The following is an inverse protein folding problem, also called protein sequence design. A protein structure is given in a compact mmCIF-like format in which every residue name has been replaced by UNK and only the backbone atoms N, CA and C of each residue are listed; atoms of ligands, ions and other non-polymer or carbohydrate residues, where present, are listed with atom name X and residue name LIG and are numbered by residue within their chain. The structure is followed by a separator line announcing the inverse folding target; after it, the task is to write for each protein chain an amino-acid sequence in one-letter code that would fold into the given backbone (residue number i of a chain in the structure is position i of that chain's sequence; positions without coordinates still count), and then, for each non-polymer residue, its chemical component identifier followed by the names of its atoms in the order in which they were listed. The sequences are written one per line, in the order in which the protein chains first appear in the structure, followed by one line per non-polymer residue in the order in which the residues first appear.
data_IF_029306318243
#
_entry.id   IF_029306318243
#
_cell.length_a   1.000
_cell.length_b   1.000
_cell.length_c   1.000
_cell.angle_alpha   90.00
_cell.angle_beta   90.00
_cell.angle_gamma   90.00
#
_symmetry.space_group_name_H-M   'P 1'
#
loop_
_entity.id
_entity.type
_entity.pdbx_description
1 polymer ?
#
# COMPACT_ATOMS: atom_id res chain seq x y z
N UNK A 1 -20.98 9.70 0.60
CA UNK A 1 -20.88 9.93 -0.57
C UNK A 1 -22.29 10.80 -0.56
N UNK A 2 -22.92 11.45 -0.06
CA UNK A 2 -24.13 12.35 0.56
C UNK A 2 -23.89 13.60 1.65
N UNK A 3 -23.15 13.24 2.58
CA UNK A 3 -22.97 14.51 3.77
C UNK A 3 -22.15 15.65 2.98
N UNK A 4 -21.43 15.27 1.96
CA UNK A 4 -20.62 16.55 1.67
C UNK A 4 -21.41 17.80 0.20
N UNK A 5 -22.33 17.88 0.21
CA UNK A 5 -23.29 18.99 -0.48
C UNK A 5 -23.82 19.86 0.08
N UNK A 6 -22.88 20.17 1.47
CA UNK A 6 -23.53 21.80 1.13
C UNK A 6 -22.80 23.07 0.50
N UNK A 7 -23.64 22.78 -0.87
CA UNK A 7 -24.18 23.37 -1.79
C UNK A 7 -23.44 24.81 -1.83
N UNK A 8 -22.08 24.67 -3.30
CA UNK A 8 -20.81 26.05 -3.45
C UNK A 8 -21.72 26.93 -3.34
N UNK A 9 -23.16 26.93 -3.77
CA UNK A 9 -24.32 28.16 -4.14
C UNK A 9 -24.58 28.28 -2.84
N UNK A 10 -25.09 28.10 -1.34
CA UNK A 10 -25.48 27.94 -0.66
C UNK A 10 -24.18 29.35 -0.09
N UNK A 11 -22.94 28.72 -0.03
CA UNK A 11 -21.76 30.16 0.46
C UNK A 11 -21.84 30.80 0.06
N UNK A 12 -21.77 31.00 -1.71
CA UNK A 12 -21.63 31.85 -2.61
C UNK A 12 -22.85 32.77 -2.03
N UNK A 13 -23.79 32.33 -2.10
CA UNK A 13 -25.58 32.93 -1.53
C UNK A 13 -25.41 33.83 -0.08
N UNK A 14 -24.51 33.75 0.68
CA UNK A 14 -24.23 33.83 2.21
C UNK A 14 -23.65 35.01 1.79
N UNK A 15 -22.46 34.86 1.01
CA UNK A 15 -21.49 36.01 1.01
C UNK A 15 -21.95 37.49 0.26
N UNK A 16 -22.93 36.53 -0.77
CA UNK A 16 -23.63 37.48 -1.55
C UNK A 16 -24.72 39.01 -0.46
N UNK A 17 -25.62 37.76 0.18
CA UNK A 17 -26.18 38.59 1.24
C UNK A 17 -25.82 39.32 2.16
N UNK A 18 -24.53 38.71 2.46
CA UNK A 18 -24.02 39.62 3.99
C UNK A 18 -23.64 41.26 3.32
N UNK A 19 -22.54 40.69 2.02
CA UNK A 19 -22.67 41.93 1.07
C UNK A 19 -23.12 43.11 0.89
N UNK A 20 -24.44 42.68 -0.33
CA UNK A 20 -25.74 43.26 0.03
C UNK A 20 -26.42 43.71 1.38
N UNK A 21 -26.21 43.43 2.32
CA UNK A 21 -26.48 44.67 3.79
C UNK A 21 -25.79 45.29 3.94
N UNK A 22 -24.19 45.04 3.94
CA UNK A 22 -22.98 46.27 4.36
C UNK A 22 -23.33 47.00 3.61
N UNK A 23 -23.35 47.16 2.20
CA UNK A 23 -23.85 48.09 1.34
C UNK A 23 -24.97 49.15 1.19
N UNK A 24 -26.09 47.91 1.79
CA UNK A 24 -27.21 48.76 1.99
C UNK A 24 -26.96 49.79 3.72
N UNK A 25 -26.33 49.62 4.42
CA UNK A 25 -25.75 50.07 5.70
C UNK A 25 -25.25 51.03 5.27
N UNK A 26 -23.77 50.94 4.31
CA UNK A 26 -23.02 52.20 4.25
C UNK A 26 -23.74 53.17 3.18
N UNK A 27 -24.83 52.86 2.09
CA UNK A 27 -25.39 53.61 1.83
C UNK A 27 -26.64 54.96 2.42
N UNK A 28 -27.10 54.26 3.58
CA UNK A 28 -28.45 54.76 4.69
C UNK A 28 -26.95 55.69 5.78
N UNK A 29 -25.95 55.92 5.96
CA UNK A 29 -24.72 56.21 6.70
C UNK A 29 -24.29 57.25 6.00
N UNK A 30 -24.12 57.33 4.36
CA UNK A 30 -23.72 58.31 3.87
C UNK A 30 -24.90 59.10 3.45
N UNK A 31 -26.03 59.03 2.94
CA UNK A 31 -27.43 59.26 2.58
C UNK A 31 -27.60 60.38 4.13
N UNK A 32 -27.22 60.37 5.19
CA UNK A 32 -27.33 60.79 6.35
C UNK A 32 -26.18 62.11 6.41
N UNK A 33 -24.59 61.55 5.84
CA UNK A 33 -23.74 62.52 5.74
C UNK A 33 -23.67 63.06 5.23
N UNK A 34 -23.53 63.29 3.72
CA UNK A 34 -23.58 63.79 2.61
C UNK A 34 -24.37 65.09 2.47
N UNK A 35 -25.52 65.37 3.13
CA UNK A 35 -26.11 66.50 3.09
C UNK A 35 -26.04 67.49 3.90
N UNK A 36 -25.16 66.75 5.38
CA UNK A 36 -25.14 67.89 5.85
C UNK A 36 -23.59 68.80 5.88
N UNK A 37 -23.24 68.16 4.54
CA UNK A 37 -21.53 68.78 4.30
C UNK A 37 -21.57 69.99 2.98
N UNK A 38 -22.58 69.51 2.07
CA UNK A 38 -22.94 69.77 0.64
C UNK A 38 -24.11 70.74 0.67
N UNK A 39 -23.81 72.21 0.75
CA UNK A 39 -25.61 72.77 0.49
C UNK A 39 -25.92 72.65 -0.69
N UNK A 40 -25.51 72.51 -1.64
CA UNK A 40 -25.99 71.89 -3.13
C UNK A 40 -26.80 70.61 -2.97
N UNK A 41 -28.04 70.74 -3.31
CA UNK A 41 -29.05 69.21 -3.47
C UNK A 41 -28.62 68.56 -4.35
N UNK A 42 -28.08 69.04 -5.76
CA UNK A 42 -27.98 69.06 -6.85
C UNK A 42 -26.80 67.75 -6.90
N UNK A 43 -25.68 68.73 -6.42
CA UNK A 43 -24.41 68.05 -6.37
C UNK A 43 -23.48 66.95 -5.24
N UNK A 44 -24.60 67.27 -4.39
CA UNK A 44 -24.65 66.16 -3.20
C UNK A 44 -25.00 64.64 -3.82
N UNK A 45 -26.35 64.64 -4.64
CA UNK A 45 -26.99 63.84 -4.98
C UNK A 45 -25.98 63.00 -5.98
N UNK A 46 -25.50 63.52 -7.04
CA UNK A 46 -24.70 63.34 -8.11
C UNK A 46 -23.52 62.19 -7.12
N UNK A 47 -22.65 63.21 -6.08
CA UNK A 47 -21.52 62.58 -5.78
C UNK A 47 -22.39 61.41 -5.16
N UNK A 48 -23.27 61.23 -4.12
CA UNK A 48 -23.89 59.74 -3.38
C UNK A 48 -23.91 58.92 -4.18
N UNK A 49 -24.32 59.17 -5.55
CA UNK A 49 -24.99 58.15 -6.66
C UNK A 49 -23.40 57.55 -6.99
N UNK A 50 -21.92 58.72 -7.30
CA UNK A 50 -21.13 57.91 -8.30
C UNK A 50 -20.56 56.95 -7.15
N UNK A 51 -20.42 57.59 -5.70
CA UNK A 51 -19.44 56.56 -4.83
C UNK A 51 -20.71 55.46 -4.21
N UNK A 52 -21.75 55.20 -4.16
CA UNK A 52 -22.65 53.93 -4.40
C UNK A 52 -22.00 53.43 -5.80
N UNK A 53 -21.80 53.62 -7.02
CA UNK A 53 -21.82 52.70 -7.63
C UNK A 53 -20.37 52.36 -7.56
N UNK A 54 -19.75 52.91 -7.64
CA UNK A 54 -18.00 53.22 -7.13
C UNK A 54 -17.84 51.61 -6.02
N UNK A 55 -18.81 51.79 -4.76
CA UNK A 55 -18.57 50.77 -4.05
C UNK A 55 -19.43 49.42 -4.58
N UNK A 56 -20.12 49.46 -5.13
CA UNK A 56 -20.63 48.21 -5.99
C UNK A 56 -20.02 47.81 -7.16
N UNK A 57 -19.29 48.57 -7.94
CA UNK A 57 -18.11 47.89 -9.26
C UNK A 57 -17.22 47.25 -8.04
N UNK A 58 -17.01 47.72 -7.17
CA UNK A 58 -15.55 47.15 -6.38
C UNK A 58 -15.86 45.92 -5.27
N UNK A 59 -17.10 45.41 -4.91
CA UNK A 59 -17.95 44.68 -3.90
C UNK A 59 -18.09 43.58 -5.52
N UNK A 60 -18.73 44.04 -5.99
CA UNK A 60 -18.49 42.53 -7.73
C UNK A 60 -17.62 42.35 -8.07
N UNK A 61 -16.23 43.33 -8.15
CA UNK A 61 -15.12 42.68 -8.98
C UNK A 61 -14.27 41.78 -7.83
N UNK A 62 -14.44 42.21 -6.00
CA UNK A 62 -14.16 41.10 -5.03
C UNK A 62 -14.40 40.30 -5.12
N UNK A 63 -15.86 40.19 -5.08
CA UNK A 63 -16.36 39.13 -5.22
C UNK A 63 -16.48 37.61 -6.19
N UNK A 64 -15.89 38.35 -7.44
CA UNK A 64 -15.84 37.66 -8.16
C UNK A 64 -14.24 37.37 -8.40
N UNK A 65 -13.67 37.94 -8.27
CA UNK A 65 -12.21 36.95 -8.10
C UNK A 65 -12.28 35.97 -6.37
N UNK A 66 -12.86 36.07 -5.91
CA UNK A 66 -13.05 35.24 -4.79
C UNK A 66 -13.46 34.03 -5.23
N UNK A 67 -14.76 33.95 -5.53
CA UNK A 67 -15.68 32.65 -6.58
C UNK A 67 -14.57 32.33 -7.81
N UNK A 68 -13.91 33.21 -8.19
CA UNK A 68 -12.99 32.70 -9.55
C UNK A 68 -11.95 31.61 -8.81
N UNK A 69 -11.05 32.24 -7.81
CA UNK A 69 -9.84 31.71 -6.83
C UNK A 69 -10.50 30.19 -6.47
N UNK A 70 -11.71 30.33 -5.68
CA UNK A 70 -12.33 28.79 -4.79
C UNK A 70 -12.73 28.09 -6.35
N UNK A 71 -13.16 28.10 -7.37
CA UNK A 71 -13.81 27.43 -8.60
C UNK A 71 -12.21 26.89 -8.86
N UNK A 72 -11.08 27.86 -9.28
CA UNK A 72 -9.96 27.40 -10.02
C UNK A 72 -9.45 26.21 -8.74
N UNK A 73 -9.32 26.79 -7.58
CA UNK A 73 -8.64 25.64 -6.80
C UNK A 73 -9.40 24.54 -6.32
N UNK A 74 -10.76 24.48 -6.63
CA UNK A 74 -11.50 22.91 -6.42
C UNK A 74 -11.75 22.30 -7.77
N UNK A 75 -11.34 23.08 -8.71
CA UNK A 75 -11.36 22.47 -10.43
C UNK A 75 -10.26 21.74 -10.13
N UNK A 76 -8.76 22.61 -9.72
CA UNK A 76 -7.56 21.92 -9.10
C UNK A 76 -7.88 20.64 -8.65
N UNK A 77 -7.86 20.79 -7.81
CA UNK A 77 -8.65 19.34 -7.10
C UNK A 77 -9.00 17.97 -7.20
N UNK A 78 -10.10 18.80 -7.99
CA UNK A 78 -10.42 17.45 -8.60
C UNK A 78 -9.76 16.77 -9.81
N UNK A 79 -9.07 18.04 -10.88
CA UNK A 79 -8.50 17.15 -11.61
C UNK A 79 -7.24 16.47 -10.95
N UNK A 80 -6.53 17.05 -9.89
CA UNK A 80 -5.33 16.06 -9.55
C UNK A 80 -6.22 14.42 -9.47
N UNK A 81 -7.34 14.78 -8.37
CA UNK A 81 -8.20 13.51 -7.37
C UNK A 81 -8.56 12.51 -8.98
N UNK A 82 -8.73 13.26 -9.90
CA UNK A 82 -9.08 12.25 -10.99
C UNK A 82 -7.69 11.42 -12.04
N UNK A 83 -6.95 12.34 -12.00
CA UNK A 83 -5.47 12.13 -12.64
C UNK A 83 -5.20 10.94 -11.30
N UNK A 84 -5.06 11.09 -10.24
CA UNK A 84 -4.55 9.93 -9.76
C UNK A 84 -5.14 8.48 -10.05
N UNK A 85 -6.60 8.88 -10.19
CA UNK A 85 -7.56 7.81 -10.32
C UNK A 85 -7.35 7.19 -11.26
N UNK A 86 -6.93 7.79 -12.86
CA UNK A 86 -6.70 6.89 -13.71
C UNK A 86 -5.44 6.45 -13.98
N UNK A 87 -4.38 7.36 -12.98
CA UNK A 87 -3.04 6.64 -12.94
C UNK A 87 -2.57 5.33 -12.39
N UNK A 88 -3.92 5.34 -11.34
CA UNK A 88 -4.05 4.12 -10.71
C UNK A 88 -4.54 2.94 -11.18
N UNK A 89 -5.57 3.32 -12.38
CA UNK A 89 -6.41 2.04 -13.06
C UNK A 89 -5.21 1.85 -13.95
N UNK A 90 -4.33 2.56 -14.55
CA UNK A 90 -3.17 1.95 -15.71
C UNK A 90 -2.67 1.31 -15.23
N UNK A 91 -2.12 1.80 -13.62
CA UNK A 91 -0.81 0.72 -13.20
C UNK A 91 -1.67 -0.89 -13.01
N UNK A 92 -3.26 -0.35 -12.32
CA UNK A 92 -3.87 -2.09 -12.00
C UNK A 92 -3.93 -2.78 -13.57
N UNK A 93 -4.39 -2.06 -14.67
CA UNK A 93 -4.66 -3.09 -16.27
C UNK A 93 -3.03 -3.37 -16.78
N UNK A 94 -1.50 -2.28 -16.44
CA UNK A 94 -0.73 -2.98 -16.76
C UNK A 94 -0.12 -4.32 -16.26
N UNK A 95 -0.44 -3.82 -15.23
CA UNK A 95 -0.04 -5.17 -13.99
C UNK A 95 -1.24 -6.31 -14.46
N UNK A 96 -1.95 -6.21 -14.37
CA UNK A 96 -3.20 -7.56 -15.11
C UNK A 96 -2.46 -8.16 -16.74
N UNK A 97 -2.33 -7.12 -17.74
CA UNK A 97 -1.56 -7.25 -18.44
C UNK A 97 -0.70 -8.45 -18.80
N UNK A 98 0.38 -7.92 -17.93
CA UNK A 98 1.56 -8.46 -17.74
C UNK A 98 1.47 -9.83 -16.96
N UNK A 99 0.87 -9.94 -15.59
CA UNK A 99 0.30 -11.30 -15.30
C UNK A 99 -0.19 -12.27 -16.01
N UNK A 100 -1.11 -11.88 -16.94
CA UNK A 100 -1.40 -13.09 -18.04
C UNK A 100 -0.16 -13.27 -18.89
N UNK A 101 0.17 -12.57 -19.43
CA UNK A 101 1.65 -12.89 -20.19
C UNK A 101 2.82 -13.79 -19.80
N UNK A 102 2.55 -13.57 -18.38
CA UNK A 102 3.89 -14.25 -17.84
C UNK A 102 2.97 -15.82 -17.53
N UNK A 103 1.47 -15.29 -17.32
CA UNK A 103 0.80 -17.21 -17.19
C UNK A 103 1.03 -18.01 -18.36
N UNK A 104 0.93 -17.25 -19.64
CA UNK A 104 0.93 -17.99 -21.29
C UNK A 104 2.49 -18.04 -21.04
N UNK A 105 3.05 -17.63 -20.79
CA UNK A 105 5.06 -18.01 -20.97
C UNK A 105 5.25 -19.04 -20.11
N UNK A 106 4.80 -18.94 -18.66
CA UNK A 106 5.32 -20.13 -17.96
C UNK A 106 4.75 -21.06 -18.58
N UNK A 107 3.40 -21.53 -18.84
CA UNK A 107 2.81 -22.78 -19.26
C UNK A 107 3.43 -23.22 -20.75
N UNK A 108 4.00 -22.21 -21.40
CA UNK A 108 4.72 -22.78 -22.57
C UNK A 108 6.35 -23.34 -22.20
N UNK A 109 6.92 -22.18 -20.89
CA UNK A 109 8.38 -22.80 -20.95
C UNK A 109 7.68 -24.43 -20.46
N UNK A 110 6.97 -24.46 -19.10
CA UNK A 110 6.97 -25.52 -18.59
C UNK A 110 6.52 -27.00 -19.65
N UNK A 111 5.47 -26.93 -20.82
CA UNK A 111 5.46 -27.65 -21.82
C UNK A 111 6.83 -28.02 -22.51
N UNK A 112 7.31 -26.76 -22.99
CA UNK A 112 8.97 -27.00 -23.79
C UNK A 112 9.97 -27.72 -22.98
N UNK A 113 10.16 -27.74 -21.82
CA UNK A 113 11.12 -28.24 -20.97
C UNK A 113 10.64 -29.93 -20.66
N UNK A 114 9.24 -29.99 -20.41
CA UNK A 114 8.75 -31.11 -20.09
C UNK A 114 9.24 -31.99 -21.71
N UNK A 115 8.60 -31.72 -22.95
CA UNK A 115 8.64 -32.01 -24.22
C UNK A 115 10.66 -32.49 -24.13
N UNK A 116 11.24 -31.20 -24.06
CA UNK A 116 13.33 -31.66 -24.34
C UNK A 116 13.15 -32.73 -23.15
N UNK A 117 12.81 -32.66 -21.79
CA UNK A 117 12.73 -33.96 -21.09
C UNK A 117 12.68 -35.14 -21.54
N UNK A 118 11.70 -35.21 -22.10
CA UNK A 118 11.03 -36.61 -22.37
C UNK A 118 11.97 -37.03 -23.97
N UNK A 119 12.23 -35.68 -24.69
CA UNK A 119 13.54 -36.17 -26.03
C UNK A 119 14.43 -36.51 -25.52
N UNK A 120 14.64 -36.03 -24.56
CA UNK A 120 16.78 -36.20 -23.81
C UNK A 120 16.36 -38.06 -23.06
N UNK A 121 15.18 -38.13 -22.75
CA UNK A 121 15.11 -39.42 -22.10
C UNK A 121 14.75 -40.82 -23.21
N UNK A 122 13.88 -40.31 -24.02
CA UNK A 122 13.80 -41.39 -25.10
C UNK A 122 14.80 -41.92 -25.71
N UNK A 123 16.03 -41.06 -26.15
CA UNK A 123 16.61 -41.51 -26.67
C UNK A 123 18.11 -42.54 -25.84
N UNK A 124 17.83 -42.32 -24.79
CA UNK A 124 18.75 -43.76 -24.26
C UNK A 124 17.68 -44.50 -23.49
N UNK A 125 17.23 -45.52 -23.96
CA UNK A 125 16.56 -46.22 -22.93
C UNK A 125 17.60 -46.68 -21.92
N UNK A 126 16.62 -46.12 -20.47
CA UNK A 126 17.62 -46.36 -19.32
C UNK A 126 18.38 -47.43 -18.84
N UNK A 127 19.68 -46.92 -19.86
CA UNK A 127 20.77 -48.09 -19.00
C UNK A 127 21.09 -48.03 -17.40
N UNK A 128 21.26 -49.32 -17.05
CA UNK A 128 20.82 -49.59 -15.72
C UNK A 128 22.39 -48.57 -14.74
N UNK A 129 23.43 -48.24 -15.08
CA UNK A 129 24.32 -47.62 -14.51
C UNK A 129 24.01 -46.16 -13.13
N UNK A 130 24.54 -46.38 -12.37
CA UNK A 130 24.48 -45.46 -11.14
C UNK A 130 24.48 -43.41 -11.02
N UNK A 131 25.86 -43.92 -12.39
CA UNK A 131 26.33 -42.75 -13.18
C UNK A 131 25.24 -41.90 -13.68
N UNK A 132 24.63 -42.71 -14.63
CA UNK A 132 23.31 -41.55 -15.24
C UNK A 132 22.37 -41.75 -14.76
N UNK A 133 21.82 -42.46 -13.39
CA UNK A 133 20.77 -41.74 -12.71
C UNK A 133 21.12 -40.68 -11.57
N UNK A 134 22.35 -40.60 -11.54
CA UNK A 134 23.14 -39.29 -10.91
C UNK A 134 22.93 -38.46 -11.41
N UNK A 135 23.38 -38.34 -12.58
CA UNK A 135 23.49 -36.82 -13.97
C UNK A 135 22.06 -36.73 -13.79
N UNK A 136 20.95 -37.49 -13.92
CA UNK A 136 19.60 -37.53 -14.15
C UNK A 136 18.94 -36.70 -13.01
N UNK A 137 19.63 -37.00 -11.69
CA UNK A 137 18.64 -36.49 -10.63
C UNK A 137 19.52 -35.48 -10.53
N UNK A 138 20.62 -34.75 -10.88
CA UNK A 138 21.10 -33.52 -11.00
C UNK A 138 20.23 -32.47 -12.05
N UNK A 139 19.60 -32.76 -12.84
CA UNK A 139 18.82 -32.18 -14.07
C UNK A 139 17.42 -31.93 -13.47
N UNK A 140 16.85 -33.18 -12.89
CA UNK A 140 15.77 -33.34 -12.14
C UNK A 140 15.28 -32.29 -10.99
N UNK A 141 16.56 -31.80 -10.38
CA UNK A 141 16.84 -30.64 -9.06
C UNK A 141 16.64 -29.64 -10.13
N UNK A 142 17.01 -29.19 -10.97
CA UNK A 142 17.17 -28.23 -11.66
C UNK A 142 15.41 -27.82 -12.22
N UNK A 143 14.87 -28.50 -12.93
CA UNK A 143 13.51 -28.51 -13.21
C UNK A 143 12.49 -28.19 -12.27
N UNK A 144 12.67 -28.88 -10.77
CA UNK A 144 12.01 -28.67 -9.46
C UNK A 144 12.26 -27.38 -9.34
N UNK A 145 13.74 -27.00 -9.33
CA UNK A 145 14.26 -25.00 -8.85
C UNK A 145 13.65 -24.59 -9.49
N UNK A 146 13.20 -24.65 -11.08
CA UNK A 146 12.52 -23.72 -11.85
C UNK A 146 11.70 -23.31 -11.73
N UNK A 147 10.44 -24.65 -11.64
CA UNK A 147 9.16 -24.93 -11.63
C UNK A 147 8.70 -24.13 -9.71
N UNK A 148 9.94 -24.05 -8.83
CA UNK A 148 9.47 -23.14 -7.75
C UNK A 148 9.88 -21.60 -7.88
N UNK A 149 10.86 -21.49 -8.83
CA UNK A 149 11.07 -20.11 -8.93
C UNK A 149 10.06 -19.16 -9.89
N UNK A 150 9.41 -20.11 -11.03
CA UNK A 150 7.78 -19.87 -11.87
C UNK A 150 7.06 -19.52 -10.79
N UNK A 151 6.70 -20.23 -9.78
CA UNK A 151 5.53 -20.20 -8.75
C UNK A 151 5.75 -18.75 -8.07
N UNK A 152 6.80 -18.26 -8.00
CA UNK A 152 7.30 -17.33 -6.76
C UNK A 152 7.71 -15.62 -7.92
N UNK A 153 7.34 -15.83 -9.10
CA UNK A 153 7.47 -14.52 -9.81
C UNK A 153 6.57 -13.78 -9.83
N UNK A 154 5.24 -13.68 -9.52
CA UNK A 154 3.67 -13.14 -9.19
C UNK A 154 3.32 -13.08 -7.92
N UNK A 155 3.31 -11.76 -7.26
CA UNK A 155 2.34 -11.44 -5.99
C UNK A 155 1.56 -12.67 -5.40
N UNK A 156 0.34 -13.04 -6.34
CA UNK A 156 -0.44 -14.37 -6.11
C UNK A 156 0.05 -15.41 -5.92
N UNK A 157 1.16 -16.17 -5.14
CA UNK A 157 2.25 -17.43 -5.13
C UNK A 157 0.99 -18.59 -4.99
N UNK A 158 -0.38 -18.00 -4.59
CA UNK A 158 -0.93 -19.82 -4.44
C UNK A 158 -1.99 -19.49 -5.85
N UNK A 159 -2.50 -18.52 -6.29
CA UNK A 159 -2.42 -18.88 -7.74
C UNK A 159 -1.28 -19.22 -9.20
N UNK A 160 -0.56 -18.69 -8.87
CA UNK A 160 0.55 -19.09 -9.62
C UNK A 160 1.16 -21.00 -9.68
N UNK A 161 1.10 -21.03 -8.49
CA UNK A 161 1.23 -22.69 -7.65
C UNK A 161 0.02 -23.45 -8.44
N UNK A 162 -1.25 -22.95 -8.65
CA UNK A 162 -2.03 -23.62 -9.05
C UNK A 162 -2.11 -23.66 -10.89
N UNK A 163 -1.60 -22.78 -11.40
CA UNK A 163 -1.03 -22.40 -12.80
C UNK A 163 0.12 -23.89 -13.06
N UNK A 164 1.02 -23.92 -12.12
CA UNK A 164 2.36 -24.88 -12.24
C UNK A 164 1.07 -26.52 -12.02
N UNK A 165 0.78 -26.23 -10.70
CA UNK A 165 -0.19 -27.91 -10.62
C UNK A 165 -1.03 -28.36 -11.84
N UNK A 166 -1.78 -27.58 -12.16
CA UNK A 166 -2.62 -27.65 -13.02
C UNK A 166 -2.03 -28.06 -14.34
N UNK A 167 -1.06 -27.53 -14.90
CA UNK A 167 -0.07 -27.78 -16.00
C UNK A 167 0.26 -29.26 -15.89
N UNK A 168 1.14 -29.65 -15.00
CA UNK A 168 1.36 -30.26 -14.67
C UNK A 168 0.87 -31.76 -14.57
N UNK A 169 -0.21 -31.78 -13.86
CA UNK A 169 -1.41 -32.54 -13.61
C UNK A 169 -2.08 -33.29 -15.16
N UNK A 170 -2.04 -31.92 -15.95
CA UNK A 170 -2.70 -32.14 -17.43
C UNK A 170 -1.76 -33.29 -18.42
N UNK A 171 -0.41 -33.03 -18.03
CA UNK A 171 0.35 -33.28 -18.71
C UNK A 171 0.55 -34.91 -18.15
N UNK A 172 0.56 -35.19 -17.49
CA UNK A 172 0.26 -36.78 -16.40
C UNK A 172 -0.60 -37.28 -16.87
N UNK A 173 -1.91 -36.40 -17.30
CA UNK A 173 -2.88 -37.33 -17.88
C UNK A 173 -2.84 -37.63 -19.39
N UNK A 174 -2.01 -36.92 -19.72
CA UNK A 174 -1.55 -36.99 -21.39
C UNK A 174 -0.82 -38.14 -21.29
N UNK A 175 -0.04 -38.44 -20.58
CA UNK A 175 1.25 -39.28 -20.77
C UNK A 175 0.66 -40.58 -19.72
N UNK A 176 -0.14 -40.86 -18.86
CA UNK A 176 -0.86 -41.91 -18.29
C UNK A 176 -1.17 -43.12 -19.51
N UNK A 177 -1.63 -42.52 -20.42
CA UNK A 177 -1.82 -43.85 -21.39
C UNK A 177 -1.08 -43.77 -22.32
N UNK A 178 0.30 -43.32 -22.42
CA UNK A 178 1.17 -44.06 -23.72
C UNK A 178 2.17 -44.07 -22.90
N UNK A 179 2.60 -43.32 -21.79
CA UNK A 179 3.87 -43.89 -21.74
C UNK A 179 3.70 -43.53 -19.69
N UNK A 180 3.00 -44.38 -19.55
CA UNK A 180 2.88 -44.87 -17.73
C UNK A 180 4.39 -44.57 -16.67
N UNK A 181 5.61 -44.40 -17.18
CA UNK A 181 6.77 -44.44 -16.84
C UNK A 181 7.54 -43.18 -16.24
N UNK A 182 6.93 -42.48 -17.73
CA UNK A 182 6.84 -40.55 -17.49
C UNK A 182 6.27 -40.16 -16.84
N UNK A 183 4.86 -40.59 -16.80
CA UNK A 183 3.54 -39.85 -15.94
C UNK A 183 4.21 -40.16 -14.25
N UNK A 184 4.72 -41.14 -13.91
CA UNK A 184 4.94 -41.42 -12.87
C UNK A 184 6.00 -40.64 -12.13
N UNK A 185 6.82 -40.38 -12.64
CA UNK A 185 8.36 -39.69 -13.08
C UNK A 185 7.59 -38.50 -12.69
N UNK A 186 6.73 -37.89 -13.28
CA UNK A 186 5.88 -36.66 -13.20
C UNK A 186 5.44 -36.46 -11.70
N UNK A 187 4.73 -37.24 -11.28
CA UNK A 187 4.14 -36.90 -10.02
C UNK A 187 5.48 -37.02 -9.06
N UNK A 188 6.40 -37.62 -9.20
CA UNK A 188 7.57 -37.60 -8.29
C UNK A 188 8.31 -36.04 -8.16
N UNK A 189 8.73 -35.67 -9.72
CA UNK A 189 8.36 -34.31 -9.58
C UNK A 189 7.73 -33.27 -8.86
N UNK A 190 6.29 -33.68 -8.39
CA UNK A 190 5.42 -32.89 -8.10
C UNK A 190 5.12 -33.00 -6.59
N UNK A 191 5.40 -33.80 -6.13
CA UNK A 191 5.94 -34.30 -4.69
C UNK A 191 6.74 -33.67 -3.93
N UNK A 192 8.41 -33.49 -4.94
CA UNK A 192 9.32 -32.80 -4.59
C UNK A 192 8.91 -31.02 -4.56
N UNK A 193 8.71 -30.59 -5.88
CA UNK A 193 8.41 -29.74 -6.48
C UNK A 193 7.35 -28.51 -5.18
N UNK A 194 6.64 -29.23 -4.31
CA UNK A 194 5.61 -29.38 -3.27
C UNK A 194 6.36 -28.51 -1.93
N UNK A 195 7.49 -29.41 -1.92
CA UNK A 195 8.23 -29.41 -0.68
C UNK A 195 9.40 -28.22 -0.63
N UNK A 196 10.07 -27.89 -2.27
CA UNK A 196 11.22 -26.91 -2.60
C UNK A 196 10.10 -25.54 -2.33
N UNK A 197 8.97 -25.82 -2.85
CA UNK A 197 8.19 -24.07 -3.18
C UNK A 197 7.72 -23.68 -1.28
N UNK A 198 7.45 -25.08 -0.63
CA UNK A 198 7.00 -24.52 0.51
C UNK A 198 8.08 -23.96 1.84
N UNK A 199 9.49 -24.51 1.17
CA UNK A 199 10.82 -23.82 1.69
C UNK A 199 11.04 -22.44 1.36
N UNK A 200 10.66 -22.69 -0.09
CA UNK A 200 11.27 -21.13 -0.09
C UNK A 200 10.25 -20.18 -0.36
N UNK A 201 9.13 -20.26 -0.04
CA UNK A 201 8.21 -19.43 0.71
C UNK A 201 8.51 -19.14 2.36
N UNK A 202 9.05 -19.91 2.98
CA UNK A 202 9.49 -19.54 4.17
C UNK A 202 10.43 -18.64 4.19
N UNK A 203 11.21 -19.06 3.27
CA UNK A 203 12.79 -18.22 3.05
C UNK A 203 12.55 -16.69 3.07
N UNK A 204 11.40 -16.72 2.23
CA UNK A 204 10.90 -15.55 0.94
C UNK A 204 9.89 -14.78 2.54
N UNK A 205 9.29 -15.50 2.97
CA UNK A 205 8.27 -14.92 4.32
C UNK A 205 9.34 -14.10 5.37
N UNK A 206 10.42 -15.02 5.92
CA UNK A 206 11.45 -14.53 6.74
C UNK A 206 12.35 -13.26 6.08
N UNK A 207 12.24 -13.27 4.80
CA UNK A 207 13.21 -11.81 4.16
C UNK A 207 11.81 -11.03 4.17
N UNK A 208 10.73 -10.96 4.40
CA UNK A 208 9.45 -10.29 4.03
C UNK A 208 9.28 -9.82 5.52
N UNK A 209 9.20 -10.52 6.33
CA UNK A 209 9.50 -9.95 8.05
C UNK A 209 10.40 -8.63 8.12
N UNK A 210 11.63 -8.51 7.30
CA UNK A 210 12.78 -7.72 7.28
C UNK A 210 12.38 -6.36 6.28
N UNK A 211 11.48 -6.83 5.41
CA UNK A 211 11.22 -4.97 4.39
C UNK A 211 9.87 -4.97 5.07
N UNK A 212 10.07 -4.17 5.94
CA UNK A 212 8.53 -3.34 6.37
C UNK A 212 8.79 -2.23 5.65
N UNK A 213 7.64 -1.89 5.03
CA UNK A 213 7.46 -1.01 3.78
C UNK A 213 6.12 0.11 4.77
N UNK A 214 7.00 1.47 4.00
CA UNK A 214 6.00 2.81 4.66
C UNK A 214 5.65 3.73 3.18
N UNK A 215 4.32 3.75 3.24
CA UNK A 215 3.76 4.37 2.26
C UNK A 215 4.44 6.17 2.03
N UNK A 216 4.54 6.46 0.97
CA UNK A 216 5.03 7.82 0.84
C UNK A 216 4.13 8.52 0.92
N UNK A 217 4.10 9.69 1.60
CA UNK A 217 3.30 10.50 1.42
C UNK A 217 2.67 11.79 0.20
N UNK A 218 3.84 11.37 -0.72
CA UNK A 218 3.24 12.51 -1.50
C UNK A 218 2.94 11.48 -2.57
N UNK A 219 3.14 10.26 -3.36
CA UNK A 219 2.87 9.70 -4.36
C UNK A 219 2.20 8.06 -3.51
N UNK A 220 1.81 7.97 -2.34
CA UNK A 220 1.41 6.91 -1.59
C UNK A 220 2.09 5.42 -2.18
N UNK A 221 3.48 5.21 -2.92
CA UNK A 221 4.03 4.38 -3.12
C UNK A 221 4.50 3.54 -1.75
N UNK A 222 4.41 1.78 -1.93
CA UNK A 222 5.44 1.39 -1.10
C UNK A 222 6.70 1.64 -1.05
N UNK A 223 7.48 1.73 -0.08
CA UNK A 223 8.90 1.90 -0.11
C UNK A 223 9.58 1.51 1.30
N UNK A 224 10.53 0.77 1.42
CA UNK A 224 11.80 0.39 2.02
C UNK A 224 11.49 1.54 3.58
N UNK A 225 11.32 1.29 4.66
CA UNK A 225 10.54 2.38 5.86
C UNK A 225 12.05 2.64 6.32
N UNK A 226 13.24 2.16 5.58
CA UNK A 226 14.26 2.81 6.41
C UNK A 226 14.92 4.11 5.15
N UNK A 227 14.00 4.12 4.07
CA UNK A 227 14.32 4.50 2.49
C UNK A 227 14.48 6.07 3.47
N UNK A 228 15.73 6.69 2.91
CA UNK A 228 15.39 8.22 3.67
C UNK A 228 14.91 9.39 2.14
N UNK A 229 14.88 8.44 1.02
CA UNK A 229 14.16 9.15 -0.08
C UNK A 229 13.27 8.38 -0.70
N UNK A 230 12.02 8.87 -1.48
CA UNK A 230 11.02 7.89 -2.18
C UNK A 230 11.52 7.59 -3.05
N UNK A 231 11.36 6.42 -3.77
CA UNK A 231 11.97 5.85 -5.31
C UNK A 231 11.32 6.53 -5.98
N UNK A 232 10.02 6.78 -5.72
CA UNK A 232 9.09 6.91 -7.07
C UNK A 232 9.04 8.66 -7.26
N UNK A 233 8.89 9.33 -6.16
CA UNK A 233 8.72 10.98 -6.22
C UNK A 233 9.79 11.95 -5.97
N UNK A 234 11.08 11.19 -5.16
CA UNK A 234 12.16 12.10 -4.33
C UNK A 234 11.75 12.60 -3.45
N UNK A 235 10.60 11.97 -2.98
CA UNK A 235 10.28 12.55 -1.27
C UNK A 235 11.54 12.18 -0.18
N UNK A 236 12.12 13.38 0.54
CA UNK A 236 13.11 13.55 1.44
C UNK A 236 11.92 12.53 2.90
N UNK A 237 12.28 11.96 3.15
CA UNK A 237 12.12 11.66 4.68
C UNK A 237 12.68 12.37 5.85
N UNK A 238 12.02 13.13 6.61
CA UNK A 238 12.55 13.65 7.72
C UNK A 238 13.46 12.83 8.59
N UNK A 239 14.08 13.01 9.47
CA UNK A 239 14.90 12.08 9.83
C UNK A 239 14.39 11.62 11.38
N UNK A 240 13.66 10.61 10.79
CA UNK A 240 13.14 9.95 12.50
C UNK A 240 13.74 9.74 13.77
N UNK A 241 13.67 10.62 14.36
CA UNK A 241 13.86 10.74 15.56
C UNK A 241 13.50 9.52 16.79
N UNK A 242 14.40 9.10 17.30
CA UNK A 242 14.07 7.64 18.05
C UNK A 242 12.67 7.96 19.56
N UNK A 243 13.39 8.72 19.97
CA UNK A 243 12.35 9.57 21.13
C UNK A 243 11.08 9.97 20.51
N UNK A 244 11.10 10.75 19.59
CA UNK A 244 9.54 10.69 18.91
C UNK A 244 8.62 9.72 18.45
N UNK A 245 9.42 8.46 17.84
CA UNK A 245 8.74 7.39 17.60
C UNK A 245 8.61 6.27 18.35
N UNK A 246 9.02 6.57 19.66
CA UNK A 246 8.69 5.64 20.91
C UNK A 246 7.61 6.39 21.36
N UNK A 247 7.14 7.48 21.55
CA UNK A 247 5.93 7.86 22.12
C UNK A 247 5.01 7.70 21.48
N UNK A 248 5.22 7.75 19.86
CA UNK A 248 4.10 7.63 18.84
C UNK A 248 3.91 6.34 18.95
N UNK A 249 4.06 5.20 18.89
CA UNK A 249 3.95 3.96 19.70
C UNK A 249 3.22 3.46 20.64
N UNK A 250 3.78 4.33 21.88
CA UNK A 250 2.85 4.11 23.11
C UNK A 250 1.84 4.92 22.89
N UNK A 251 1.42 6.18 22.36
CA UNK A 251 0.36 6.62 21.89
C UNK A 251 -1.10 5.94 21.47
N UNK A 252 -0.35 5.56 20.31
CA UNK A 252 -1.37 4.16 19.19
C UNK A 252 -1.72 3.38 20.08
N UNK A 253 -0.69 2.62 20.96
CA UNK A 253 -1.24 1.50 21.71
C UNK A 253 -1.87 2.05 22.62
N UNK A 254 -2.19 3.32 23.32
CA UNK A 254 -2.62 4.06 24.50
C UNK A 254 -3.84 4.10 23.88
N UNK A 255 -4.33 4.36 22.75
CA UNK A 255 -5.50 5.12 22.34
C UNK A 255 -6.60 3.72 21.76
N UNK A 256 -5.35 1.89 21.70
CA UNK A 256 -5.88 0.66 21.35
C UNK A 256 -6.12 0.19 19.84
N UNK A 257 -4.98 2.05 18.81
CA UNK A 257 -4.75 1.45 17.42
C UNK A 257 -3.57 0.71 17.43
N UNK A 258 -3.88 -0.62 17.80
CA UNK A 258 -2.64 -2.10 18.03
C UNK A 258 -1.64 -2.05 16.23
N UNK A 259 -2.83 -2.25 15.61
CA UNK A 259 -2.25 -1.99 14.26
C UNK A 259 -1.50 -0.96 14.09
N UNK A 260 -1.82 0.23 13.67
CA UNK A 260 -0.44 1.53 13.77
C UNK A 260 0.72 1.49 14.80
N UNK A 261 0.27 0.93 16.47
CA UNK A 261 1.27 0.87 17.42
C UNK A 261 2.44 -0.25 16.99
N UNK A 262 2.17 -1.51 16.52
CA UNK A 262 3.04 -2.39 15.94
C UNK A 262 3.90 -1.95 14.99
N UNK A 263 3.10 -1.05 13.96
CA UNK A 263 3.88 -0.49 12.52
C UNK A 263 5.12 0.36 13.17
N UNK A 264 4.53 1.02 14.13
CA UNK A 264 5.61 2.03 14.51
C UNK A 264 6.46 1.31 15.84
N UNK A 265 6.50 0.34 16.52
CA UNK A 265 7.13 -0.56 17.13
C UNK A 265 7.86 -1.08 16.16
N UNK A 266 8.03 -1.63 15.19
CA UNK A 266 8.49 -2.50 14.39
C UNK A 266 9.69 -1.31 13.70
N UNK A 267 9.38 -0.26 13.40
CA UNK A 267 10.46 0.84 13.16
C UNK A 267 11.18 0.70 14.08
N UNK A 268 10.54 1.24 15.18
CA UNK A 268 11.67 1.16 15.86
C UNK A 268 12.76 0.23 16.25
N UNK A 269 12.09 -0.72 16.31
CA UNK A 269 13.20 -2.22 16.06
C UNK A 269 13.96 -2.21 15.43
N UNK A 270 13.71 -1.56 14.08
CA UNK A 270 14.88 -2.06 13.03
C UNK A 270 15.63 -0.84 13.23
N UNK A 271 15.31 0.27 13.59
CA UNK A 271 16.19 1.60 14.36
C UNK A 271 17.21 1.15 15.30
N UNK A 272 17.06 0.07 16.09
CA UNK A 272 17.27 -0.24 17.14
C UNK A 272 17.32 -1.83 17.88
N UNK A 273 18.22 -2.80 17.21
CA UNK A 273 17.66 -4.37 17.09
C UNK A 273 17.87 -4.64 19.08
N UNK A 274 18.18 -3.56 19.39
CA UNK A 274 18.54 -4.29 21.16
C UNK A 274 16.92 -3.71 22.34
N UNK A 275 16.04 -2.64 21.77
CA UNK A 275 15.16 -2.24 22.48
C UNK A 275 14.29 -3.30 22.89
N UNK A 276 14.50 -3.82 24.14
CA UNK A 276 13.67 -4.79 24.37
C UNK A 276 12.43 -4.13 24.89
N UNK A 277 12.04 -2.97 25.41
CA UNK A 277 11.05 -2.53 25.70
C UNK A 277 10.48 -2.21 24.40
N UNK A 278 10.37 -1.99 22.88
CA UNK A 278 10.08 -2.06 21.38
C UNK A 278 9.49 -3.60 21.74
N UNK A 279 10.42 -4.67 21.51
CA UNK A 279 9.66 -5.81 21.73
C UNK A 279 8.46 -6.58 22.37
N UNK A 280 8.47 -5.64 23.87
CA UNK A 280 7.66 -6.01 24.44
C UNK A 280 6.36 -5.62 24.07
N UNK A 281 6.26 -3.72 23.91
CA UNK A 281 5.61 -3.37 23.65
C UNK A 281 4.73 -3.93 22.16
N UNK A 282 5.33 -4.40 21.36
CA UNK A 282 4.97 -4.84 19.80
C UNK A 282 4.08 -6.24 20.11
N UNK A 283 4.77 -6.95 21.21
CA UNK A 283 4.21 -8.12 21.70
C UNK A 283 2.71 -7.85 22.47
N UNK A 284 3.06 -6.84 23.49
CA UNK A 284 1.75 -6.58 23.91
C UNK A 284 0.39 -6.42 22.89
N UNK A 285 0.57 -5.52 21.39
CA UNK A 285 -0.32 -5.03 20.88
C UNK A 285 -0.42 -5.97 20.14
N UNK A 286 0.41 -7.17 19.57
CA UNK A 286 0.29 -8.42 19.35
C UNK A 286 -1.06 -9.58 20.08
N UNK A 287 -0.49 -9.26 21.44
CA UNK A 287 -1.59 -9.80 21.95
C UNK A 287 -2.92 -9.47 22.47
N UNK A 288 -3.12 -7.79 22.43
CA UNK A 288 -4.15 -7.50 22.13
C UNK A 288 -5.09 -7.47 21.06
N UNK A 289 -4.48 -8.08 19.93
CA UNK A 289 -4.86 -8.63 18.94
C UNK A 289 -5.30 -9.69 18.70
N UNK A 290 -5.31 -10.72 19.19
CA UNK A 290 -5.40 -11.93 19.49
C UNK A 290 -4.48 -12.81 18.71
N UNK A 291 -3.43 -12.01 18.21
CA UNK A 291 -1.87 -12.93 17.64
C UNK A 291 -0.94 -13.25 18.88
N UNK A 292 -2.00 -14.54 18.91
CA UNK A 292 -0.98 -15.02 20.30
C UNK A 292 1.09 -15.75 19.53
N UNK A 293 1.03 -16.47 18.70
CA UNK A 293 2.18 -16.79 17.73
C UNK A 293 2.95 -15.63 17.82
N UNK A 294 3.19 -14.59 17.33
CA UNK A 294 3.61 -13.61 16.84
C UNK A 294 3.70 -12.84 18.77
N UNK A 295 3.07 -12.28 19.54
CA UNK A 295 3.07 -12.07 20.72
C UNK A 295 4.01 -12.88 21.41
N UNK A 296 4.08 -14.24 21.49
CA UNK A 296 5.17 -15.01 22.08
C UNK A 296 6.25 -14.45 21.91
N UNK A 297 6.31 -14.93 20.39
CA UNK A 297 8.08 -14.58 19.68
C UNK A 297 8.66 -13.51 20.49
N UNK A 298 7.80 -12.27 20.42
CA UNK A 298 8.17 -10.81 20.63
C UNK A 298 8.22 -10.67 22.02
N UNK A 299 7.42 -11.05 22.89
CA UNK A 299 7.68 -11.15 24.37
C UNK A 299 8.99 -12.28 24.67
N UNK A 300 9.31 -13.61 24.23
CA UNK A 300 10.47 -13.97 24.07
C UNK A 300 11.74 -13.49 23.70
N UNK A 301 11.87 -12.35 22.62
CA UNK A 301 13.07 -11.56 22.61
C UNK A 301 12.90 -10.53 23.45
N UNK A 302 11.91 -10.20 24.15
CA UNK A 302 11.80 -8.82 24.97
C UNK A 302 12.56 -9.35 26.28
N UNK A 303 12.59 -10.60 26.87
CA UNK A 303 12.77 -11.27 27.84
C UNK A 303 14.38 -11.53 27.81
N UNK A 304 14.75 -12.16 26.71
CA UNK A 304 16.04 -12.33 25.83
C UNK A 304 17.04 -11.28 26.31
N UNK A 305 16.60 -10.20 25.87
CA UNK A 305 16.90 -8.59 26.10
C UNK A 305 17.16 -8.18 27.20
N UNK A 306 16.49 -8.76 28.20
CA UNK A 306 16.25 -8.27 30.25
C UNK A 306 15.24 -7.44 30.23
N UNK A 307 14.24 -7.92 29.48
CA UNK A 307 13.13 -6.92 29.81
C UNK A 307 12.01 -7.96 31.08
N UNK A 308 12.24 -7.53 31.75
CA UNK A 308 11.52 -8.40 33.45
C UNK A 308 9.96 -8.77 33.39
N UNK A 309 9.20 -7.78 32.60
CA UNK A 309 7.89 -7.97 32.18
C UNK A 309 7.51 -8.95 31.55
N UNK A 310 8.06 -8.71 30.23
CA UNK A 310 8.21 -9.44 29.58
C UNK A 310 8.40 -11.03 29.92
N UNK A 311 9.31 -11.59 30.34
CA UNK A 311 9.73 -12.63 31.39
C UNK A 311 8.14 -13.32 32.17
N UNK A 312 7.94 -12.48 32.96
CA UNK A 312 7.07 -12.90 34.16
C UNK A 312 5.86 -12.69 33.14
N UNK A 313 5.22 -12.32 32.23
CA UNK A 313 4.19 -12.35 31.60
C UNK A 313 4.02 -13.55 30.31
N UNK A 314 5.27 -14.21 29.95
CA UNK A 314 5.26 -15.74 29.58
C UNK A 314 5.37 -16.79 30.23
N UNK A 315 5.88 -16.38 31.75
CA UNK A 315 6.14 -17.61 32.25
C UNK A 315 4.28 -17.68 33.01
N UNK A 316 3.63 -17.13 32.87
CA UNK A 316 2.23 -17.07 33.43
C UNK A 316 0.99 -17.41 32.36
N UNK A 317 1.83 -17.04 30.99
CA UNK A 317 1.31 -17.82 29.67
C UNK A 317 1.52 -19.58 30.03
N UNK A 318 2.70 -19.92 30.26
CA UNK A 318 3.02 -21.05 30.39
C UNK A 318 2.28 -22.63 31.20
N UNK A 319 1.29 -21.62 32.19
CA UNK A 319 1.39 -21.84 33.52
C UNK A 319 -0.26 -22.42 33.70
N UNK A 320 -0.55 -21.98 32.47
CA UNK A 320 -2.05 -21.56 31.92
C UNK A 320 -2.38 -22.60 30.60
N UNK A 321 -1.74 -23.19 30.39
CA UNK A 321 -1.90 -24.23 29.48
C UNK A 321 -1.68 -25.52 30.15
#
# INVERSE_FOLDING_TARGET
MIMERMSITEVAAVHIYVNLIFMSLAGLMLSIYLPLQIMDKQISLISLAALYLISLTLMFMLTKRDTEKKYADLLSCLRKKYEAKLNRLKLEYDTITLEKTIRDGTQTLIKNALDYFKIENIKNEMPPSAAIQNLQLDKYGQIIELLADFSLILPDYDENRQIVQREIDHQIGIYQVDEQPFALFLQRIMEKYTITLNKKLRERQDLQKTEILKECPKCLGKIQMNAKICKYCRYEFEKINKKDLSKAGRGFYQTGNFEEAIRIFTVFIDLNPKAAQAFYNRGMAYYKLDKQTEAVQDLKRAAELGHEKARQFLNLMTLND
#
